data_IF_759131920843
#
_entry.id   IF_759131920843
#
_cell.length_a   1.000
_cell.length_b   1.000
_cell.length_c   1.000
_cell.angle_alpha   90.00
_cell.angle_beta   90.00
_cell.angle_gamma   90.00
#
_symmetry.space_group_name_H-M   'P 1'
#
loop_
_entity.id
_entity.type
_entity.pdbx_description
1 polymer ?
#
# COMPACT_ATOMS: atom_id res chain seq x y z
N UNK A 1 -9.33 -39.83 3.24
CA UNK A 1 -9.24 -38.48 3.05
C UNK A 1 -8.56 -37.81 4.03
N UNK A 2 -9.20 -38.24 5.39
CA UNK A 2 -8.54 -37.29 6.30
C UNK A 2 -6.82 -37.85 6.40
N UNK A 3 -6.39 -38.97 6.43
CA UNK A 3 -4.73 -39.43 6.51
C UNK A 3 -4.22 -38.94 5.10
N UNK A 4 -4.94 -38.59 3.70
CA UNK A 4 -4.45 -38.00 2.48
C UNK A 4 -3.68 -36.41 2.88
N UNK A 5 -4.94 -35.92 4.02
CA UNK A 5 -4.33 -34.43 4.45
C UNK A 5 -3.35 -34.27 4.84
N UNK A 6 -3.20 -35.29 6.66
CA UNK A 6 -2.42 -35.41 7.20
C UNK A 6 -0.92 -35.57 6.82
N UNK A 7 -0.84 -36.76 5.88
CA UNK A 7 0.39 -37.09 5.06
C UNK A 7 0.90 -35.41 4.28
N UNK A 8 0.25 -35.17 3.29
CA UNK A 8 0.64 -33.82 2.87
C UNK A 8 1.08 -32.55 3.61
N UNK A 9 0.11 -32.57 4.55
CA UNK A 9 0.59 -31.19 5.78
C UNK A 9 2.02 -32.00 6.33
N UNK A 10 2.31 -33.31 6.45
CA UNK A 10 3.59 -33.73 7.19
C UNK A 10 4.56 -33.42 5.75
N UNK A 11 4.37 -33.66 4.64
CA UNK A 11 5.17 -33.31 3.14
C UNK A 11 5.85 -31.92 2.97
N UNK A 12 4.71 -31.14 3.35
CA UNK A 12 4.82 -29.53 3.25
C UNK A 12 5.62 -28.87 4.32
N UNK A 13 5.41 -29.64 5.49
CA UNK A 13 6.24 -28.87 6.61
C UNK A 13 7.79 -29.58 6.58
N UNK A 14 8.26 -30.62 5.85
CA UNK A 14 9.09 -31.54 5.50
C UNK A 14 9.99 -30.85 4.71
N UNK A 15 9.53 -29.87 3.11
CA UNK A 15 9.71 -29.09 2.48
C UNK A 15 10.15 -27.93 2.70
N UNK A 16 9.20 -27.45 3.70
CA UNK A 16 9.52 -25.87 4.33
C UNK A 16 10.84 -25.73 5.35
N UNK A 17 11.04 -27.02 5.85
CA UNK A 17 12.27 -27.23 6.75
C UNK A 17 13.39 -27.45 5.57
N UNK A 18 13.35 -27.56 4.38
CA UNK A 18 14.27 -27.74 3.65
C UNK A 18 14.67 -26.69 2.54
N UNK A 19 13.28 -25.94 2.95
CA UNK A 19 14.02 -24.40 1.89
C UNK A 19 14.43 -23.76 1.54
N UNK A 20 15.49 -23.26 3.00
CA UNK A 20 16.55 -22.63 3.03
C UNK A 20 17.86 -23.39 1.98
N UNK A 21 17.89 -24.31 1.66
CA UNK A 21 18.56 -25.80 1.37
C UNK A 21 18.78 -25.42 -0.32
N UNK A 22 17.85 -24.59 -0.48
CA UNK A 22 17.19 -24.87 -2.08
C UNK A 22 17.91 -23.75 -2.93
N UNK A 23 17.83 -23.37 -4.15
CA UNK A 23 18.33 -22.46 -5.14
C UNK A 23 17.55 -21.37 -5.09
N UNK A 24 17.39 -20.27 -4.65
CA UNK A 24 16.05 -19.24 -5.67
C UNK A 24 15.84 -19.45 -6.90
N UNK A 25 16.62 -19.45 -7.55
CA UNK A 25 16.74 -19.83 -8.77
C UNK A 25 15.89 -21.58 -9.35
N UNK A 26 15.63 -22.33 -8.82
CA UNK A 26 14.87 -23.48 -8.13
C UNK A 26 13.02 -23.52 -7.63
N UNK A 27 13.40 -22.42 -6.93
CA UNK A 27 12.32 -21.56 -6.21
C UNK A 27 10.93 -21.05 -7.36
N UNK A 28 12.13 -20.35 -8.23
CA UNK A 28 11.68 -18.65 -9.14
C UNK A 28 11.44 -20.03 -10.47
N UNK A 29 12.10 -20.93 -11.09
CA UNK A 29 11.78 -20.81 -12.56
C UNK A 29 10.40 -21.08 -13.26
N UNK A 30 10.44 -21.17 -14.62
CA UNK A 30 9.10 -21.13 -15.18
C UNK A 30 8.10 -22.96 -14.57
N UNK A 31 9.21 -23.90 -14.86
CA UNK A 31 8.56 -24.74 -14.05
C UNK A 31 9.16 -25.48 -12.56
N UNK A 32 9.46 -23.92 -11.64
CA UNK A 32 10.01 -24.01 -10.21
C UNK A 32 8.61 -24.28 -9.69
N UNK A 33 9.04 -24.32 -8.22
CA UNK A 33 8.73 -24.45 -7.30
C UNK A 33 7.08 -23.65 -6.74
N UNK A 34 7.47 -22.45 -7.05
CA UNK A 34 6.69 -21.25 -6.76
C UNK A 34 5.39 -21.18 -7.20
N UNK A 35 5.28 -21.80 -8.72
CA UNK A 35 3.67 -22.06 -9.53
C UNK A 35 2.91 -23.51 -8.57
N UNK A 36 3.59 -24.36 -8.02
CA UNK A 36 3.40 -25.37 -7.57
C UNK A 36 2.73 -24.64 -6.06
N UNK A 37 3.60 -23.94 -5.74
CA UNK A 37 2.99 -23.71 -4.30
C UNK A 37 1.85 -21.94 -4.18
N UNK A 38 1.69 -21.73 -5.40
CA UNK A 38 0.66 -20.57 -5.68
C UNK A 38 -0.79 -21.63 -6.00
N UNK A 39 -0.72 -22.78 -6.93
CA UNK A 39 -1.87 -23.64 -7.31
C UNK A 39 -2.60 -24.37 -5.73
N UNK A 40 -1.40 -24.75 -5.23
CA UNK A 40 -1.57 -25.17 -3.94
C UNK A 40 -2.39 -24.69 -2.61
N UNK A 41 -1.98 -22.93 -2.53
CA UNK A 41 -2.57 -22.66 -1.91
C UNK A 41 -3.79 -22.02 -2.37
N UNK A 42 -3.96 -21.83 -3.67
CA UNK A 42 -5.67 -21.39 -4.25
C UNK A 42 -6.85 -22.86 -3.88
N UNK A 43 -5.72 -23.92 -4.01
CA UNK A 43 -7.17 -25.37 -3.69
C UNK A 43 -7.04 -25.11 -2.58
N UNK A 44 -6.36 -25.23 -1.59
CA UNK A 44 -6.30 -24.97 -0.10
C UNK A 44 -7.35 -24.25 0.51
N UNK A 45 -6.89 -22.77 -0.03
CA UNK A 45 -7.81 -21.47 0.59
C UNK A 45 -9.30 -22.09 0.27
N UNK A 46 -9.81 -22.25 -1.34
CA UNK A 46 -11.29 -22.65 -1.38
C UNK A 46 -11.69 -23.98 -0.60
N UNK A 47 -11.19 -24.97 -0.61
CA UNK A 47 -11.23 -25.52 0.26
C UNK A 47 -11.57 -25.47 1.71
N UNK A 48 -10.90 -24.22 2.35
CA UNK A 48 -10.90 -24.18 3.61
C UNK A 48 -12.30 -23.11 3.76
N UNK A 49 -12.17 -22.60 2.90
CA UNK A 49 -13.54 -21.54 2.84
C UNK A 49 -15.18 -21.90 2.87
N UNK A 50 -14.93 -23.22 1.94
CA UNK A 50 -15.93 -24.38 1.80
C UNK A 50 -16.87 -24.58 3.14
N UNK A 51 -16.01 -24.95 3.87
CA UNK A 51 -16.02 -25.55 5.64
C UNK A 51 -16.67 -24.98 6.36
N UNK A 52 -16.05 -23.51 5.86
CA UNK A 52 -16.36 -22.09 7.14
C UNK A 52 -17.55 -22.42 7.81
N UNK A 53 -17.83 -22.24 9.02
CA UNK A 53 -19.09 -21.93 9.60
C UNK A 53 -19.55 -23.30 9.69
N UNK A 54 -19.30 -24.90 8.91
CA UNK A 54 -20.71 -25.81 8.94
C UNK A 54 -19.64 -26.64 10.26
N UNK A 55 -20.65 -26.76 11.26
CA UNK A 55 -20.40 -27.33 12.84
C UNK A 55 -19.92 -29.08 12.54
N UNK A 56 -20.32 -29.50 11.60
CA UNK A 56 -20.09 -30.83 11.10
C UNK A 56 -18.79 -31.21 10.44
N UNK A 57 -18.63 -30.07 9.73
CA UNK A 57 -16.84 -29.83 9.01
C UNK A 57 -15.87 -28.88 9.63
N UNK A 58 -16.00 -28.82 10.88
CA UNK A 58 -14.98 -28.46 12.01
C UNK A 58 -13.24 -29.02 11.71
N UNK A 59 -13.29 -30.22 12.36
CA UNK A 59 -12.53 -30.84 11.97
C UNK A 59 -11.52 -31.01 10.94
N UNK A 60 -12.33 -31.02 9.77
CA UNK A 60 -11.91 -30.55 8.11
C UNK A 60 -11.14 -29.24 7.87
N UNK A 61 -12.13 -28.22 8.38
CA UNK A 61 -11.78 -26.87 8.29
C UNK A 61 -10.48 -26.67 8.72
N UNK A 62 -10.02 -27.35 9.57
CA UNK A 62 -9.14 -26.98 11.05
C UNK A 62 -7.53 -27.62 10.31
N UNK A 63 -7.94 -28.68 9.51
CA UNK A 63 -6.84 -29.41 8.59
C UNK A 63 -6.41 -28.38 7.42
N UNK A 64 -7.14 -27.86 6.97
CA UNK A 64 -6.98 -27.00 5.87
C UNK A 64 -6.56 -25.87 6.13
N UNK A 65 -7.08 -25.05 7.03
CA UNK A 65 -6.35 -24.21 8.02
C UNK A 65 -4.93 -24.22 8.05
N UNK A 66 -4.65 -25.49 9.08
CA UNK A 66 -2.70 -25.85 9.00
C UNK A 66 -2.37 -26.04 7.83
N UNK A 67 -2.94 -26.29 6.53
CA UNK A 67 -2.44 -26.47 5.41
C UNK A 67 -2.02 -25.20 4.78
N UNK A 68 -3.05 -24.40 5.07
CA UNK A 68 -3.20 -23.15 4.47
C UNK A 68 -1.83 -22.16 4.97
N UNK A 69 -1.83 -22.27 5.76
CA UNK A 69 -0.85 -21.63 7.14
C UNK A 69 0.47 -22.01 6.62
N UNK A 70 0.71 -23.72 6.38
CA UNK A 70 2.04 -24.13 5.87
C UNK A 70 2.41 -23.18 4.86
N UNK A 71 1.52 -23.11 4.19
CA UNK A 71 1.52 -22.79 2.15
C UNK A 71 2.31 -21.68 2.51
N UNK A 72 1.38 -20.41 3.31
CA UNK A 72 1.98 -19.22 3.98
C UNK A 72 3.34 -19.23 4.04
N UNK A 73 3.61 -19.87 5.16
CA UNK A 73 5.13 -19.72 5.55
C UNK A 73 6.00 -20.38 4.35
N UNK A 74 5.62 -20.82 3.83
CA UNK A 74 6.50 -21.53 2.51
C UNK A 74 6.60 -20.20 1.17
N UNK A 75 5.53 -19.55 1.14
CA UNK A 75 5.29 -18.54 -0.05
C UNK A 75 6.00 -17.40 0.34
N UNK A 76 5.52 -16.81 1.85
CA UNK A 76 6.80 -16.16 2.20
C UNK A 76 8.15 -16.40 2.32
N UNK A 77 8.08 -17.21 2.75
CA UNK A 77 9.94 -17.70 2.76
C UNK A 77 10.37 -17.40 1.07
N UNK A 78 10.00 -18.40 0.35
CA UNK A 78 10.29 -17.71 -0.61
C UNK A 78 10.10 -16.62 -1.51
N UNK A 79 9.68 -15.58 -1.23
CA UNK A 79 9.47 -14.34 -0.83
C UNK A 79 10.65 -13.36 -0.76
N UNK A 80 10.93 -13.91 0.86
CA UNK A 80 11.64 -13.34 1.34
C UNK A 80 13.07 -13.41 0.38
N UNK A 81 13.19 -14.60 -0.13
CA UNK A 81 14.76 -14.73 -0.24
C UNK A 81 14.48 -14.38 -1.73
N UNK A 82 13.63 -14.51 -2.93
CA UNK A 82 13.27 -13.76 -3.82
C UNK A 82 14.21 -12.20 -3.80
N UNK A 83 13.50 -11.38 -2.91
CA UNK A 83 14.01 -10.02 -2.35
C UNK A 83 15.86 -9.71 -2.33
N UNK A 84 15.37 -11.04 -1.52
CA UNK A 84 17.62 -10.94 -1.23
C UNK A 84 18.35 -11.41 -2.01
N UNK A 85 18.04 -12.17 -2.73
CA UNK A 85 18.81 -12.90 -3.82
C UNK A 85 18.38 -12.21 -5.45
N UNK A 86 18.21 -11.67 -5.27
CA UNK A 86 17.47 -10.60 -6.99
C UNK A 86 17.06 -11.01 -7.82
N UNK A 87 15.74 -12.44 -7.49
CA UNK A 87 14.94 -13.27 -8.49
C UNK A 87 13.58 -12.15 -8.78
N UNK A 88 13.15 -11.24 -7.85
CA UNK A 88 11.95 -10.34 -7.63
C UNK A 88 11.46 -10.09 -9.55
N UNK A 89 11.48 -9.98 -10.65
CA UNK A 89 11.16 -10.64 -11.78
C UNK A 89 10.51 -11.81 -11.63
N UNK A 90 11.05 -12.72 -12.00
CA UNK A 90 10.31 -13.71 -12.18
C UNK A 90 9.18 -14.39 -11.06
N UNK A 91 9.41 -13.50 -9.66
CA UNK A 91 8.69 -13.71 -8.72
C UNK A 91 7.25 -12.76 -9.27
N UNK A 92 7.28 -11.34 -9.56
CA UNK A 92 5.99 -10.75 -9.94
C UNK A 92 5.22 -11.37 -11.28
N UNK A 93 6.64 -11.38 -11.93
CA UNK A 93 5.65 -12.37 -13.15
C UNK A 93 4.77 -13.52 -12.95
N UNK A 94 5.04 -14.39 -11.85
CA UNK A 94 4.46 -15.59 -11.66
C UNK A 94 3.26 -14.99 -10.97
N UNK A 95 3.52 -14.00 -10.05
CA UNK A 95 2.32 -13.90 -9.00
C UNK A 95 1.13 -13.36 -9.90
N UNK A 96 1.65 -12.18 -10.36
CA UNK A 96 0.72 -11.51 -11.69
C UNK A 96 -0.28 -12.55 -12.88
N UNK A 97 0.61 -13.87 -13.13
CA UNK A 97 0.01 -14.52 -14.20
C UNK A 97 -1.11 -15.44 -13.27
N UNK A 98 -0.89 -15.83 -11.68
CA UNK A 98 -1.60 -16.49 -11.04
C UNK A 98 -2.65 -15.88 -10.80
N UNK A 99 -2.57 -14.15 -10.44
CA UNK A 99 -3.65 -13.35 -9.76
C UNK A 99 -4.47 -13.11 -11.19
N UNK A 100 -4.09 -13.21 -12.42
CA UNK A 100 -5.08 -12.67 -13.66
C UNK A 100 -5.82 -14.19 -13.63
N UNK A 101 -5.22 -15.30 -13.23
CA UNK A 101 -6.12 -17.07 -13.57
C UNK A 101 -7.05 -16.79 -13.05
N UNK A 102 -7.09 -16.22 -11.62
CA UNK A 102 -8.00 -16.48 -10.28
C UNK A 102 -8.79 -15.18 -9.95
N UNK A 103 -8.19 -14.26 -10.66
CA UNK A 103 -9.06 -12.83 -10.29
C UNK A 103 -10.66 -13.17 -9.94
N UNK A 104 -11.67 -13.92 -10.61
CA UNK A 104 -12.54 -14.04 -10.28
C UNK A 104 -13.49 -15.10 -9.50
N UNK A 105 -12.02 -15.66 -9.00
CA UNK A 105 -12.57 -16.97 -7.99
C UNK A 105 -12.69 -16.20 -6.52
N UNK A 106 -13.97 -16.46 -5.86
CA UNK A 106 -14.89 -16.06 -4.33
C UNK A 106 -15.78 -16.78 -3.78
N UNK A 107 -15.53 -17.31 -2.42
CA UNK A 107 -15.82 -18.10 -1.73
C UNK A 107 -16.89 -17.46 -0.86
N UNK A 108 -18.09 -16.80 -1.19
CA UNK A 108 -18.38 -15.46 -0.32
C UNK A 108 -18.92 -15.87 1.18
N UNK A 109 -17.92 -15.00 1.79
CA UNK A 109 -18.16 -13.55 1.26
C UNK A 109 -16.53 -12.83 0.87
N UNK A 110 -15.84 -13.98 0.64
CA UNK A 110 -14.47 -13.68 0.83
C UNK A 110 -13.79 -13.77 -0.98
N UNK A 111 -12.78 -13.24 -1.12
CA UNK A 111 -12.02 -13.16 -2.43
C UNK A 111 -10.71 -13.76 -2.47
N UNK A 112 -10.63 -14.66 -3.50
CA UNK A 112 -9.29 -14.82 -3.71
C UNK A 112 -8.06 -14.30 -3.21
N UNK A 113 -7.71 -13.10 -4.53
CA UNK A 113 -7.04 -11.87 -4.30
C UNK A 113 -6.87 -11.57 -3.16
N UNK A 114 -7.89 -10.98 -2.34
CA UNK A 114 -7.52 -10.28 -1.12
C UNK A 114 -6.24 -10.96 -0.14
N UNK A 115 -6.99 -12.66 -0.04
CA UNK A 115 -6.13 -13.67 0.85
C UNK A 115 -4.69 -13.75 0.58
N UNK A 116 -4.33 -13.94 -0.73
CA UNK A 116 -3.23 -14.09 -1.48
C UNK A 116 -1.97 -12.73 -1.58
N UNK A 117 -2.96 -11.81 -1.77
CA UNK A 117 -2.15 -10.34 -1.16
C UNK A 117 -1.77 -9.97 -0.10
N UNK A 118 -2.98 -9.96 0.82
CA UNK A 118 -2.57 -9.78 2.19
C UNK A 118 -1.43 -10.80 2.92
N UNK A 119 -1.27 -11.77 2.55
CA UNK A 119 -0.09 -12.73 2.57
C UNK A 119 1.28 -11.82 1.69
N UNK A 120 1.20 -11.74 0.54
CA UNK A 120 2.60 -11.12 -0.65
C UNK A 120 2.85 -9.73 0.36
N UNK A 121 1.99 -9.03 0.38
CA UNK A 121 2.21 -7.40 1.42
C UNK A 121 3.03 -7.48 2.72
N UNK A 122 2.54 -8.19 3.67
CA UNK A 122 2.76 -8.96 4.98
C UNK A 122 4.67 -8.97 4.72
N UNK A 123 5.50 -9.44 3.76
CA UNK A 123 6.77 -9.51 3.59
C UNK A 123 7.14 -8.69 3.19
N UNK A 124 6.08 -8.18 2.01
CA UNK A 124 7.35 -7.46 0.68
C UNK A 124 7.10 -6.07 1.00
N UNK A 125 6.26 -5.04 2.40
CA UNK A 125 6.66 -3.71 3.18
C UNK A 125 7.92 -4.27 4.01
N UNK A 126 7.52 -5.37 4.59
CA UNK A 126 8.62 -5.41 5.91
C UNK A 126 9.90 -5.66 5.13
N UNK A 127 10.19 -5.79 4.31
CA UNK A 127 11.97 -6.21 3.65
C UNK A 127 12.07 -5.88 2.29
N UNK A 128 11.12 -5.22 1.56
CA UNK A 128 11.88 -4.17 0.16
C UNK A 128 12.76 -3.30 0.58
N UNK A 129 12.39 -2.40 2.08
CA UNK A 129 13.68 -1.55 2.27
C UNK A 129 15.00 -2.11 2.54
N UNK A 130 15.28 -3.22 3.13
CA UNK A 130 16.77 -3.90 3.32
C UNK A 130 16.92 -4.92 2.37
N UNK A 131 16.25 -4.85 1.24
CA UNK A 131 16.83 -5.89 -0.37
C UNK A 131 17.94 -5.51 -0.73
N UNK A 132 18.59 -6.07 -1.42
CA UNK A 132 19.74 -5.69 -2.22
C UNK A 132 19.19 -5.33 -3.13
N UNK A 133 19.31 -4.24 -3.70
CA UNK A 133 18.58 -4.05 -5.14
C UNK A 133 17.40 -3.55 -5.10
N UNK A 134 16.83 -2.96 -4.42
CA UNK A 134 15.41 -2.53 -3.65
C UNK A 134 15.18 -1.95 -5.28
N UNK A 135 15.47 -0.71 -5.44
CA UNK A 135 15.80 -0.01 -6.67
C UNK A 135 15.25 -0.50 -8.27
N UNK A 136 15.54 -1.63 -8.06
CA UNK A 136 15.73 -2.70 -9.44
C UNK A 136 14.08 -3.17 -9.28
N UNK A 137 13.79 -3.68 -7.52
CA UNK A 137 13.13 -4.74 -7.51
C UNK A 137 11.62 -3.62 -7.77
N UNK A 138 11.57 -2.37 -7.53
CA UNK A 138 10.62 -1.34 -7.39
C UNK A 138 10.00 -1.01 -8.86
N UNK A 139 11.20 -1.13 -10.15
CA UNK A 139 11.42 -1.61 -11.57
C UNK A 139 10.74 -2.73 -12.15
N UNK A 140 10.41 -3.91 -11.54
CA UNK A 140 10.35 -4.95 -11.56
C UNK A 140 8.40 -4.89 -11.11
N UNK A 141 8.54 -4.33 -10.28
CA UNK A 141 6.92 -4.00 -9.64
C UNK A 141 5.91 -3.97 -10.30
N UNK A 142 4.49 -4.67 -10.62
CA UNK A 142 3.52 -4.17 -11.88
C UNK A 142 3.19 -3.05 -11.45
N UNK A 143 3.50 -2.24 -12.87
CA UNK A 143 3.12 -1.13 -12.56
C UNK A 143 1.54 -0.75 -12.28
N UNK A 144 0.61 -1.65 -13.11
CA UNK A 144 -0.94 -1.51 -12.42
C UNK A 144 -1.20 -1.78 -11.13
N UNK A 145 0.21 -2.68 -10.63
CA UNK A 145 -0.37 -2.74 -9.02
C UNK A 145 -0.09 -1.63 -8.08
N UNK A 146 0.37 -0.60 -8.82
CA UNK A 146 0.97 0.84 -8.11
C UNK A 146 -0.25 1.67 -7.69
N UNK A 147 -0.36 2.32 -6.78
CA UNK A 147 -1.43 3.18 -6.56
C UNK A 147 -1.24 4.33 -7.11
N UNK A 148 -1.94 4.65 -8.32
CA UNK A 148 -2.43 5.23 -9.06
C UNK A 148 -4.10 5.88 -9.02
N UNK A 149 -4.33 7.06 -9.46
CA UNK A 149 -5.91 7.26 -9.87
C UNK A 149 -6.50 6.64 -11.00
N UNK A 150 -5.43 6.69 -12.26
CA UNK A 150 -6.16 5.74 -13.23
C UNK A 150 -6.15 4.12 -12.58
N UNK A 151 -5.27 3.90 -11.91
CA UNK A 151 -5.62 2.28 -11.50
C UNK A 151 -6.96 2.04 -10.31
N UNK A 152 -6.47 2.46 -9.53
CA UNK A 152 -7.98 2.71 -8.98
C UNK A 152 -9.90 3.03 -9.16
N UNK A 153 -9.64 3.91 -10.31
CA UNK A 153 -10.24 4.05 -10.82
C UNK A 153 -11.06 2.71 -11.68
N UNK A 154 -9.95 2.02 -12.53
CA UNK A 154 -10.34 0.91 -12.83
C UNK A 154 -10.98 -0.11 -12.26
N UNK A 155 -12.11 -0.44 -12.56
CA UNK A 155 -12.80 -1.54 -11.64
C UNK A 155 -12.97 -3.09 -11.85
N UNK A 156 -11.93 -3.45 -12.89
CA UNK A 156 -10.72 -4.48 -12.87
C UNK A 156 -9.95 -4.46 -12.59
N UNK A 157 -8.91 -3.29 -12.12
CA UNK A 157 -7.71 -3.62 -11.43
C UNK A 157 -7.60 -3.64 -9.61
N UNK A 158 -8.57 -4.51 -9.67
CA UNK A 158 -8.80 -5.17 -7.80
C UNK A 158 -7.66 -5.17 -7.13
N UNK A 159 -6.23 -5.40 -7.24
CA UNK A 159 -5.31 -5.40 -6.70
C UNK A 159 -4.47 -4.24 -6.86
N UNK A 160 -4.41 -3.28 -7.20
CA UNK A 160 -4.47 -1.60 -7.15
C UNK A 160 -5.17 -1.20 -5.49
N UNK A 161 -5.94 -1.26 -5.52
CA UNK A 161 -7.06 -0.91 -4.04
C UNK A 161 -6.36 -2.02 -3.09
N UNK A 162 -6.00 -3.02 -3.12
CA UNK A 162 -5.36 -4.27 -2.53
C UNK A 162 -4.28 -3.98 -1.47
N UNK A 163 -3.66 -3.17 -2.87
CA UNK A 163 -2.31 -2.44 -2.62
C UNK A 163 -1.72 -1.64 -1.75
N UNK A 164 -3.24 -0.32 -1.78
CA UNK A 164 -3.57 0.70 -1.16
C UNK A 164 -3.82 0.17 0.20
N UNK A 165 -5.30 -0.91 0.37
CA UNK A 165 -5.70 -0.87 1.83
C UNK A 165 -4.60 -1.78 2.51
N UNK A 166 -3.78 -2.52 2.48
CA UNK A 166 -2.61 -3.73 2.91
C UNK A 166 -1.18 -2.33 3.26
N UNK A 167 -0.98 -1.62 2.20
CA UNK A 167 -0.24 -0.13 2.41
C UNK A 167 -0.91 0.63 3.80
N UNK A 168 -1.94 1.30 3.74
CA UNK A 168 -2.62 2.36 5.15
C UNK A 168 -2.73 0.93 5.84
N UNK A 169 -3.08 0.22 6.27
CA UNK A 169 -2.89 -0.69 7.23
C UNK A 169 -1.43 -0.90 8.02
N UNK A 170 -0.64 -1.53 6.73
CA UNK A 170 1.15 -1.25 7.23
C UNK A 170 1.85 -0.03 7.89
N UNK A 171 1.03 0.72 6.99
CA UNK A 171 1.51 2.37 7.96
C UNK A 171 1.29 2.90 8.99
N UNK A 172 -0.16 2.82 9.08
CA UNK A 172 -0.89 3.21 10.40
C UNK A 172 -0.20 2.75 11.51
N UNK A 173 0.40 1.05 11.34
CA UNK A 173 0.96 0.33 12.98
C UNK A 173 2.23 0.84 13.10
N UNK A 174 2.98 1.89 11.98
CA UNK A 174 4.15 2.26 11.86
C UNK A 174 4.16 3.82 12.32
N UNK A 175 3.51 4.49 11.66
CA UNK A 175 3.01 5.88 11.71
C UNK A 175 2.52 6.30 13.74
N UNK A 176 1.83 4.92 14.05
CA UNK A 176 1.33 4.81 15.68
C UNK A 176 2.24 4.60 16.38
N UNK A 177 3.49 4.33 16.13
CA UNK A 177 4.66 4.62 16.93
C UNK A 177 5.19 5.53 17.11
N UNK A 178 5.40 5.84 19.02
CA UNK A 178 5.92 6.82 19.57
C UNK A 178 7.08 7.25 19.42
N UNK A 179 8.37 6.40 18.33
CA UNK A 179 9.82 6.20 18.48
C UNK A 179 9.91 7.69 17.70
N UNK A 180 10.66 8.42 17.78
CA UNK A 180 11.64 9.00 16.94
C UNK A 180 12.21 9.17 16.23
N UNK A 181 12.40 7.72 15.99
CA UNK A 181 13.40 7.26 15.08
C UNK A 181 13.01 7.31 13.40
N UNK A 182 13.88 7.73 12.58
CA UNK A 182 13.28 8.10 11.16
C UNK A 182 12.97 6.28 10.18
N UNK A 183 12.02 6.62 9.72
CA UNK A 183 11.02 5.26 9.24
C UNK A 183 11.58 5.69 7.56
N UNK A 184 12.73 5.40 7.25
CA UNK A 184 13.42 5.18 5.49
C UNK A 184 12.21 4.24 5.21
N UNK A 185 11.56 2.78 6.03
CA UNK A 185 10.96 1.94 5.10
C UNK A 185 10.10 2.16 4.64
N UNK A 186 9.12 3.15 5.66
CA UNK A 186 8.19 3.98 5.00
C UNK A 186 7.99 4.73 4.28
N UNK A 187 9.23 5.50 4.15
CA UNK A 187 9.21 6.83 3.23
C UNK A 187 9.44 5.55 1.67
N UNK A 188 10.35 4.68 1.53
CA UNK A 188 10.64 4.23 0.25
C UNK A 188 9.21 3.47 -0.06
N UNK A 189 8.87 2.46 0.51
CA UNK A 189 7.37 1.89 0.21
C UNK A 189 6.27 3.10 -0.11
N UNK A 190 5.94 4.35 0.55
CA UNK A 190 4.83 5.41 0.05
C UNK A 190 5.80 6.29 -1.15
N UNK A 191 6.81 6.16 -1.70
CA UNK A 191 7.78 7.07 -2.58
C UNK A 191 7.22 6.34 -3.76
N UNK A 192 7.53 5.04 -3.96
CA UNK A 192 7.74 4.22 -4.91
C UNK A 192 6.32 3.23 -5.15
N UNK A 193 5.07 3.06 -4.52
CA UNK A 193 3.58 2.21 -4.66
C UNK A 193 3.03 3.59 -4.81
N UNK A 194 3.43 4.87 -4.14
CA UNK A 194 2.58 5.95 -5.28
C UNK A 194 3.06 7.04 -6.33
N UNK A 195 3.44 6.60 -7.41
CA UNK A 195 4.37 7.12 -8.25
C UNK A 195 3.78 8.22 -9.20
N UNK A 196 2.63 8.79 -8.59
CA UNK A 196 2.03 10.22 -8.99
C UNK A 196 2.48 11.15 -8.26
N UNK A 197 2.49 11.16 -6.80
CA UNK A 197 2.37 11.69 -5.97
C UNK A 197 3.91 12.29 -5.77
N UNK A 198 4.02 13.70 -5.24
CA UNK A 198 4.93 14.15 -4.58
C UNK A 198 5.18 13.71 -3.00
N UNK A 199 6.27 12.89 -2.64
CA UNK A 199 6.58 12.22 -1.40
C UNK A 199 6.43 12.94 -0.19
N UNK A 200 6.51 13.90 -0.25
CA UNK A 200 6.99 14.81 1.06
C UNK A 200 5.54 15.07 1.56
N UNK A 201 4.95 16.01 0.63
CA UNK A 201 3.31 16.40 0.42
C UNK A 201 2.76 15.35 0.91
N UNK A 202 2.69 14.01 0.47
CA UNK A 202 1.86 12.50 0.44
C UNK A 202 1.91 12.41 2.03
N UNK A 203 3.37 12.26 2.66
CA UNK A 203 3.62 12.09 3.87
C UNK A 203 3.31 12.72 4.96
N UNK A 204 2.94 14.46 4.75
CA UNK A 204 2.15 15.10 5.61
C UNK A 204 1.10 14.58 5.69
N UNK A 205 0.44 14.46 4.50
CA UNK A 205 -1.42 14.11 4.22
C UNK A 205 -1.60 12.36 4.90
N UNK A 206 -0.57 11.58 4.79
CA UNK A 206 -0.79 10.63 5.72
C UNK A 206 -0.27 10.44 6.98
N UNK A 207 0.06 11.51 7.70
CA UNK A 207 0.64 11.48 8.98
C UNK A 207 -0.37 12.23 9.33
N UNK A 208 -1.15 12.81 8.88
CA UNK A 208 -2.19 13.75 9.50
C UNK A 208 -3.65 12.94 9.39
N UNK A 209 -4.07 11.89 8.36
CA UNK A 209 -5.34 10.97 7.97
C UNK A 209 -5.05 10.04 8.73
N UNK A 210 -3.70 8.90 9.44
CA UNK A 210 -3.40 7.80 9.74
C UNK A 210 -2.77 7.82 11.35
N UNK A 211 -2.70 9.31 11.83
CA UNK A 211 -2.20 9.43 13.45
C UNK A 211 -3.42 8.91 14.15
N UNK A 212 -3.31 9.04 14.95
CA UNK A 212 -4.10 7.98 16.30
C UNK A 212 -4.75 9.43 17.13
N UNK A 213 -5.96 9.94 17.18
CA UNK A 213 -6.74 10.92 17.90
C UNK A 213 -6.94 10.30 19.18
N UNK A 214 -6.53 11.57 19.37
CA UNK A 214 -6.31 11.58 21.26
C UNK A 214 -7.70 12.83 21.40
N UNK A 215 -7.87 13.48 22.61
CA UNK A 215 -9.02 13.85 23.10
C UNK A 215 -9.10 15.66 22.14
N UNK A 216 -8.16 15.70 21.85
CA UNK A 216 -7.48 16.51 20.82
C UNK A 216 -7.11 16.13 19.45
N UNK A 217 -8.02 15.62 18.20
CA UNK A 217 -6.79 15.11 17.22
C UNK A 217 -5.81 15.89 16.89
N UNK A 218 -5.81 17.01 16.63
CA UNK A 218 -4.88 17.42 15.75
C UNK A 218 -3.59 18.56 16.81
N UNK A 219 -3.73 18.37 18.27
CA UNK A 219 -3.28 18.48 19.11
C UNK A 219 -1.91 17.26 18.95
N UNK A 220 -2.60 16.24 19.25
CA UNK A 220 -1.90 14.54 18.79
C UNK A 220 -1.10 14.53 17.82
N UNK A 221 -1.61 14.83 16.82
CA UNK A 221 -1.07 14.88 15.36
C UNK A 221 0.40 15.94 15.53
N UNK A 222 0.07 16.97 16.41
CA UNK A 222 1.70 18.37 16.26
C UNK A 222 2.40 17.92 17.52
N UNK A 223 1.95 17.02 18.39
CA UNK A 223 2.38 16.90 19.77
C UNK A 223 3.84 15.43 19.06
N UNK A 224 3.04 15.56 18.21
CA UNK A 224 3.32 13.44 18.36
C UNK A 224 5.01 13.71 16.88
N UNK A 225 6.28 12.79 17.24
CA UNK A 225 7.04 12.73 16.18
C UNK A 225 6.60 12.75 14.88
N UNK A 226 7.05 13.09 13.93
CA UNK A 226 6.69 12.96 12.63
C UNK A 226 8.18 12.23 11.87
N UNK A 227 7.98 10.83 11.69
CA UNK A 227 9.59 10.32 11.66
C UNK A 227 9.60 9.75 10.26
N UNK A 228 8.73 10.04 9.03
CA UNK A 228 8.93 9.79 7.93
C UNK A 228 8.46 10.65 7.27
N UNK A 229 8.59 11.05 5.85
CA UNK A 229 8.35 12.02 4.66
C UNK A 229 9.27 13.21 4.61
N UNK A 230 11.00 12.76 5.02
CA UNK A 230 11.65 12.79 4.53
C UNK A 230 12.53 12.70 3.17
N UNK A 231 12.27 11.76 2.54
CA UNK A 231 12.86 11.28 1.26
C UNK A 231 12.37 12.02 -0.17
N UNK A 232 12.80 12.91 -0.81
CA UNK A 232 12.12 13.19 -2.15
C UNK A 232 12.53 12.53 -3.22
N UNK A 233 11.94 12.20 -4.16
CA UNK A 233 13.14 11.51 -5.34
C UNK A 233 14.10 12.25 -5.93
N UNK A 234 15.00 11.38 -6.01
CA UNK A 234 15.53 11.95 -6.96
C UNK A 234 15.73 11.44 -8.69
N UNK A 235 14.51 12.84 -9.11
CA UNK A 235 14.36 12.56 -10.60
C UNK A 235 15.54 13.82 -10.97
N UNK A 236 16.53 13.05 -12.13
CA UNK A 236 17.43 13.83 -12.92
C UNK A 236 17.20 14.48 -13.97
N UNK A 237 16.64 16.26 -13.46
CA UNK A 237 16.32 16.82 -14.37
C UNK A 237 16.82 17.77 -15.52
N UNK A 238 16.34 17.98 -16.72
CA UNK A 238 17.13 19.18 -18.00
C UNK A 238 17.19 20.38 -17.64
N UNK A 239 17.34 21.00 -16.18
CA UNK A 239 17.27 22.03 -16.10
C UNK A 239 15.92 22.74 -15.02
N UNK A 240 16.16 23.99 -14.10
CA UNK A 240 15.44 24.47 -12.96
C UNK A 240 13.95 25.30 -13.40
N UNK A 241 13.45 25.53 -14.90
CA UNK A 241 12.37 25.52 -15.39
C UNK A 241 11.48 24.87 -15.28
N UNK A 242 12.08 23.52 -15.93
CA UNK A 242 10.83 22.03 -15.85
C UNK A 242 10.90 21.28 -14.74
N UNK A 243 11.73 21.89 -13.75
CA UNK A 243 11.87 20.79 -12.28
C UNK A 243 10.61 21.90 -11.40
N UNK A 244 10.53 23.20 -11.87
CA UNK A 244 8.81 24.20 -11.43
C UNK A 244 7.86 23.60 -11.75
N UNK A 245 8.00 23.63 -13.16
CA UNK A 245 6.79 22.79 -13.75
C UNK A 245 6.07 20.78 -13.15
N UNK A 246 6.96 20.72 -12.92
CA UNK A 246 7.08 19.08 -12.54
C UNK A 246 6.39 19.08 -11.53
N UNK A 247 6.69 20.11 -10.30
CA UNK A 247 6.83 20.34 -8.75
C UNK A 247 5.20 20.41 -8.72
N UNK A 248 4.63 21.41 -9.54
CA UNK A 248 3.26 21.75 -9.53
C UNK A 248 2.12 20.50 -10.00
N UNK A 249 2.62 19.77 -11.30
CA UNK A 249 2.17 18.48 -11.54
C UNK A 249 1.49 17.91 -10.52
N UNK A 250 3.28 17.45 -9.54
CA UNK A 250 3.11 16.12 -8.77
C UNK A 250 2.56 16.81 -7.40
N UNK A 251 2.32 18.10 -7.11
CA UNK A 251 1.25 18.82 -5.92
C UNK A 251 0.02 18.78 -6.43
N UNK A 252 -0.48 18.96 -7.55
CA UNK A 252 -1.76 18.99 -8.19
C UNK A 252 -1.80 16.99 -8.02
N UNK A 253 -1.56 16.67 -8.21
CA UNK A 253 -1.82 15.22 -8.37
C UNK A 253 -1.84 14.26 -7.04
N UNK A 254 -0.95 14.61 -6.21
CA UNK A 254 -1.17 14.57 -5.17
C UNK A 254 -1.99 14.54 -4.39
N UNK A 255 -2.99 16.09 -4.39
CA UNK A 255 -4.19 16.37 -4.39
C UNK A 255 -5.70 15.66 -5.12
N UNK A 256 -5.16 15.45 -6.03
CA UNK A 256 -5.94 14.62 -7.10
C UNK A 256 -6.29 12.87 -6.35
N UNK A 257 -5.08 12.57 -5.99
CA UNK A 257 -5.01 11.10 -5.32
C UNK A 257 -6.04 11.32 -3.79
N UNK A 258 -5.24 11.99 -3.14
CA UNK A 258 -5.60 11.85 -1.86
C UNK A 258 -7.63 12.26 -1.66
N UNK A 259 -7.74 13.53 -2.06
CA UNK A 259 -9.40 13.46 -2.35
C UNK A 259 -10.07 11.99 -3.00
N UNK A 260 -9.42 11.76 -3.92
CA UNK A 260 -10.04 10.00 -4.25
C UNK A 260 -10.46 9.28 -3.16
N UNK A 261 -9.09 9.17 -2.21
CA UNK A 261 -8.88 8.06 -1.36
C UNK A 261 -9.55 8.68 0.03
N UNK A 262 -9.54 9.91 0.64
CA UNK A 262 -9.85 10.58 1.60
C UNK A 262 -10.70 11.43 1.59
N UNK A 263 -11.87 10.97 1.20
CA UNK A 263 -12.86 12.27 0.04
C UNK A 263 -13.71 12.68 1.80
N UNK A 264 -13.72 11.98 2.85
CA UNK A 264 -14.31 12.43 3.90
C UNK A 264 -13.60 13.66 4.76
N UNK A 265 -12.43 13.76 4.84
CA UNK A 265 -11.14 14.11 5.94
C UNK A 265 -10.96 15.24 4.81
N UNK A 266 -10.85 15.75 3.64
CA UNK A 266 -10.84 16.03 2.14
C UNK A 266 -12.01 17.01 1.11
N UNK A 267 -13.20 17.12 2.59
CA UNK A 267 -14.30 17.72 2.53
C UNK A 267 -14.48 19.20 3.01
N UNK A 268 -14.87 20.33 2.08
CA UNK A 268 -14.38 21.42 2.89
C UNK A 268 -15.39 21.78 4.15
N UNK A 269 -15.88 21.23 5.06
CA UNK A 269 -16.74 21.75 6.15
C UNK A 269 -15.28 20.78 7.30
N UNK A 270 -14.47 19.70 6.99
CA UNK A 270 -13.99 19.43 7.49
C UNK A 270 -12.43 20.21 7.57
N UNK A 271 -12.27 20.57 6.34
CA UNK A 271 -10.93 21.12 6.34
C UNK A 271 -10.80 22.81 7.03
N UNK A 272 -12.26 23.70 6.69
CA UNK A 272 -12.29 24.36 7.61
C UNK A 272 -12.53 24.53 9.26
N UNK A 273 -12.99 23.79 9.70
CA UNK A 273 -12.76 23.10 10.91
C UNK A 273 -11.65 22.78 11.60
N UNK A 274 -10.42 21.67 10.52
CA UNK A 274 -9.42 21.74 11.27
C UNK A 274 -8.72 23.18 10.92
N UNK A 275 -8.20 24.09 10.05
CA UNK A 275 -8.32 24.95 10.13
C UNK A 275 -8.39 25.80 11.41
N UNK A 276 -9.53 26.08 11.63
CA UNK A 276 -10.51 26.89 12.89
C UNK A 276 -9.56 26.34 13.73
N UNK A 277 -9.29 25.18 14.01
CA UNK A 277 -8.75 24.15 15.57
C UNK A 277 -7.38 24.43 15.44
N UNK A 278 -6.50 24.65 14.40
CA UNK A 278 -5.56 24.55 14.20
C UNK A 278 -5.11 26.12 14.59
N UNK A 279 -5.84 27.51 14.27
CA UNK A 279 -5.85 28.61 14.76
C UNK A 279 -6.38 28.92 15.87
N UNK A 280 -7.06 27.89 16.89
CA UNK A 280 -7.14 28.37 18.45
C UNK A 280 -6.28 27.31 19.23
N UNK A 281 -5.51 26.66 19.10
CA UNK A 281 -4.08 26.08 19.34
C UNK A 281 -2.92 26.96 19.06
N UNK A 282 -1.70 27.47 20.07
CA UNK A 282 -1.04 27.66 20.71
C UNK A 282 0.01 27.28 21.22
N UNK A 283 1.31 27.27 20.90
CA UNK A 283 2.66 26.60 21.24
C UNK A 283 3.73 27.61 21.81
N UNK A 284 5.07 27.38 22.14
CA UNK A 284 6.28 28.75 22.29
C UNK A 284 6.50 28.75 20.71
N UNK A 285 6.78 29.84 20.96
CA UNK A 285 7.21 30.64 19.56
C UNK A 285 8.49 30.08 18.59
N UNK A 286 8.87 29.48 17.94
CA UNK A 286 9.86 28.57 17.29
C UNK A 286 9.95 27.44 17.45
N UNK A 287 9.20 26.63 18.30
CA UNK A 287 9.15 24.67 18.96
C UNK A 287 8.89 24.22 17.56
N UNK A 288 9.03 22.55 17.79
CA UNK A 288 8.82 22.14 16.61
C UNK A 288 7.29 21.97 16.65
N UNK A 289 6.75 22.04 17.91
CA UNK A 289 5.08 22.01 17.46
C UNK A 289 4.51 22.78 16.90
N UNK A 290 5.05 24.32 16.57
CA UNK A 290 4.86 25.31 16.38
C UNK A 290 4.77 25.41 15.06
N UNK A 291 5.85 24.93 14.23
CA UNK A 291 6.37 24.55 12.97
C UNK A 291 5.31 23.48 12.41
N UNK A 292 5.65 22.67 13.36
CA UNK A 292 4.55 21.60 12.71
C UNK A 292 2.72 21.70 12.72
N UNK A 293 2.32 23.05 13.54
CA UNK A 293 1.33 23.66 13.36
C UNK A 293 0.79 24.25 12.27
N UNK A 294 1.83 25.36 12.03
CA UNK A 294 1.74 26.39 10.71
C UNK A 294 2.11 25.05 9.32
N UNK A 295 2.67 24.01 9.40
CA UNK A 295 2.60 23.25 8.29
C UNK A 295 1.49 22.46 7.81
N UNK A 296 0.88 22.15 8.93
CA UNK A 296 -0.36 21.78 8.60
C UNK A 296 -1.73 22.73 8.21
N UNK A 297 -1.03 23.84 9.06
CA UNK A 297 -2.14 25.07 8.41
C UNK A 297 -1.88 25.34 7.03
N UNK A 298 -0.97 25.50 6.82
CA UNK A 298 -0.64 25.77 5.21
C UNK A 298 -0.89 24.65 4.08
N UNK A 299 -1.02 23.37 4.58
CA UNK A 299 -1.43 22.10 3.92
C UNK A 299 -2.92 22.24 3.60
N UNK A 300 -3.95 22.62 4.90
CA UNK A 300 -4.79 22.22 4.30
C UNK A 300 -5.68 23.56 3.79
N UNK A 301 -5.25 24.83 4.49
CA UNK A 301 -5.68 26.12 2.69
C UNK A 301 -5.30 25.53 1.82
N UNK A 302 -4.22 24.86 1.59
CA UNK A 302 -3.64 24.67 -0.27
C UNK A 302 -5.29 23.10 -0.38
N UNK A 303 -5.37 22.34 0.32
CA UNK A 303 -6.23 21.13 0.73
C UNK A 303 -7.74 22.16 -0.12
N UNK A 304 -7.92 23.09 0.60
CA UNK A 304 -8.93 23.73 0.62
C UNK A 304 -9.24 24.37 -0.37
N UNK A 305 -8.08 24.97 -1.03
CA UNK A 305 -8.15 25.73 -2.29
C UNK A 305 -8.63 24.48 -3.33
N UNK A 306 -7.74 23.94 -3.50
CA UNK A 306 -8.22 22.73 -3.85
C UNK A 306 -9.24 22.52 -4.41
N UNK A 307 -10.22 21.95 -3.29
CA UNK A 307 -11.45 21.70 -3.40
C UNK A 307 -12.60 22.34 -3.76
N UNK A 308 -12.49 23.41 -3.42
CA UNK A 308 -12.88 24.67 -3.66
C UNK A 308 -12.81 25.28 -5.44
N UNK A 309 -11.75 24.95 -6.09
CA UNK A 309 -11.55 25.17 -7.05
C UNK A 309 -12.41 24.28 -7.98
N UNK A 310 -12.15 22.87 -7.78
CA UNK A 310 -12.65 21.94 -8.08
C UNK A 310 -14.01 21.99 -8.28
N UNK A 311 -14.71 22.47 -7.09
CA UNK A 311 -16.04 22.66 -7.29
C UNK A 311 -17.24 23.76 -8.15
N UNK A 312 -16.35 24.89 -8.12
CA UNK A 312 -16.83 25.40 -9.49
C UNK A 312 -17.17 24.86 -10.56
N UNK A 313 -18.04 25.38 -11.38
CA UNK A 313 -18.62 24.65 -12.84
C UNK A 313 -17.45 25.40 -13.47
N UNK A 314 -16.73 24.85 -14.43
CA UNK A 314 -16.28 25.36 -15.64
C UNK A 314 -17.40 26.71 -16.11
N UNK A 315 -17.62 27.71 -15.90
CA UNK A 315 -18.35 28.96 -16.15
C UNK A 315 -17.77 29.22 -17.73
N UNK A 316 -18.84 28.40 -19.11
CA UNK A 316 -18.85 28.59 -20.29
C UNK A 316 -17.58 29.92 -20.67
N UNK A 317 -16.54 29.54 -21.18
CA UNK A 317 -16.14 30.21 -22.38
C UNK A 317 -16.68 30.01 -23.57
N UNK A 318 -18.29 30.32 -23.75
CA UNK A 318 -18.58 30.58 -24.91
C UNK A 318 -17.74 31.53 -25.62
N UNK A 319 -16.90 31.84 -26.13
CA UNK A 319 -16.06 32.90 -27.53
C UNK A 319 -17.48 33.36 -28.46
N UNK A 320 -18.13 34.32 -27.70
CA UNK A 320 -18.56 34.96 -28.73
C UNK A 320 -18.26 35.73 -29.07
N UNK A 321 -17.66 35.16 -30.68
CA UNK A 321 -16.72 35.54 -30.99
C UNK A 321 -17.60 35.38 -33.24
N UNK A 322 -18.38 35.93 -33.35
CA UNK A 322 -18.49 36.89 -34.77
C UNK A 322 -20.05 37.74 -34.82
N UNK A 323 -19.85 39.25 -34.88
CA UNK A 323 -20.74 39.84 -34.75
C UNK A 323 -19.48 41.13 -35.63
N UNK A 324 -19.12 40.72 -37.08
CA UNK A 324 -18.26 42.02 -37.93
C UNK A 324 -18.36 41.26 -38.71
#
# INVERSE_FOLDING_TARGET
MKDNLIIASKLLSDFSNFLGNRSTTFLTRPEGVLNNILEWHFGVWKKEHENLGKEDKLEVWSIYSDLLRTIDSIFQHIETRVLKEGDSFSFFKRLQKHAEKYKKESVPPLDYDESLFDTFYEVFFQHIYDAPGRYRIWNYFPKEWKVTKINLENPENIISKLSLNNFINWANNRIWQSEEKLDFPLDDVSSNLFPEVDPILWAKILIFILSPYGEDPLRSVIERPWNFGFMGRIRVYGGPEKEGRLYKVDERSTFELAYLIFKKEFSQIELETHIESLNKLSYIKESQEERKRLRLLGLFEKMLLFVRNKQRPESNHSTDDSNA
#
